data_IF_885317278090
#
_entry.id   IF_885317278090
#
_cell.length_a   1.000
_cell.length_b   1.000
_cell.length_c   1.000
_cell.angle_alpha   90.00
_cell.angle_beta   90.00
_cell.angle_gamma   90.00
#
_symmetry.space_group_name_H-M   'P 1'
#
loop_
_entity.id
_entity.type
_entity.pdbx_description
1 polymer ?
#
# COMPACT_ATOMS: atom_id res chain seq x y z
N UNK A 1 20.14 -12.34 0.77
CA UNK A 1 21.05 -12.84 -0.70
C UNK A 1 19.96 -12.15 -1.99
N UNK A 2 20.39 -12.01 -3.43
CA UNK A 2 19.53 -11.75 -4.12
C UNK A 2 18.98 -12.59 -4.96
N UNK A 3 17.35 -12.63 -5.05
CA UNK A 3 16.78 -13.75 -5.76
C UNK A 3 16.73 -13.25 -6.91
N UNK A 4 16.23 -14.66 -8.09
CA UNK A 4 15.92 -14.32 -9.48
C UNK A 4 14.74 -13.56 -9.44
N UNK A 5 15.40 -12.37 -10.76
CA UNK A 5 13.89 -11.20 -10.73
C UNK A 5 12.56 -12.06 -11.28
N UNK A 6 11.20 -11.65 -10.96
CA UNK A 6 10.15 -12.79 -11.01
C UNK A 6 9.56 -11.81 -12.24
N UNK A 7 9.01 -12.50 -12.80
CA UNK A 7 8.10 -12.13 -13.91
C UNK A 7 6.46 -12.49 -13.67
N UNK A 8 5.73 -11.18 -13.65
CA UNK A 8 3.93 -11.43 -13.13
C UNK A 8 3.61 -11.90 -14.57
N UNK A 9 2.90 -13.01 -14.19
CA UNK A 9 1.91 -13.60 -14.73
C UNK A 9 0.37 -12.92 -14.64
N UNK A 10 -0.10 -11.76 -15.67
CA UNK A 10 -0.84 -11.18 -15.48
C UNK A 10 -2.34 -11.32 -16.34
N UNK A 11 -3.54 -11.97 -15.81
CA UNK A 11 -4.91 -12.07 -16.63
C UNK A 11 -5.78 -10.97 -16.54
N UNK A 12 -5.72 -10.22 -17.93
CA UNK A 12 -7.23 -9.52 -18.06
C UNK A 12 -8.32 -9.70 -18.47
N UNK A 13 -9.28 -9.46 -18.36
CA UNK A 13 -10.51 -10.24 -18.67
C UNK A 13 -11.02 -8.88 -19.30
N UNK A 14 -12.03 -9.41 -20.28
CA UNK A 14 -12.92 -8.92 -21.44
C UNK A 14 -12.37 -6.90 -21.90
N UNK A 15 -10.97 -7.04 -21.89
CA UNK A 15 -10.03 -5.87 -22.09
C UNK A 15 -9.37 -6.10 -23.30
N UNK A 16 -8.80 -5.35 -24.21
CA UNK A 16 -8.36 -5.12 -25.26
C UNK A 16 -6.04 -4.91 -24.68
N UNK A 17 -5.56 -6.24 -24.58
CA UNK A 17 -4.16 -6.18 -23.81
C UNK A 17 -3.16 -5.85 -24.96
N UNK A 18 -2.02 -5.41 -24.95
CA UNK A 18 -1.12 -4.90 -25.37
C UNK A 18 0.33 -6.06 -25.12
N UNK A 19 0.94 -6.82 -26.14
CA UNK A 19 1.88 -7.48 -25.91
C UNK A 19 3.32 -6.77 -26.44
N UNK A 20 4.23 -6.83 -25.83
CA UNK A 20 5.43 -5.93 -26.24
C UNK A 20 6.44 -6.63 -26.11
N UNK A 21 7.77 -6.69 -26.62
CA UNK A 21 9.47 -6.89 -26.96
C UNK A 21 9.74 -7.05 -25.50
N UNK A 22 9.37 -5.56 -24.62
CA UNK A 22 10.17 -5.33 -23.33
C UNK A 22 9.45 -5.55 -22.66
N UNK A 23 9.97 -6.21 -20.97
CA UNK A 23 9.48 -6.81 -20.16
C UNK A 23 9.90 -5.92 -18.85
N UNK A 24 9.13 -6.12 -17.85
CA UNK A 24 8.83 -5.87 -16.15
C UNK A 24 9.40 -6.58 -15.27
N UNK A 25 10.50 -6.90 -14.93
CA UNK A 25 10.39 -7.58 -13.64
C UNK A 25 10.55 -7.07 -12.52
N UNK A 26 9.97 -7.99 -11.38
CA UNK A 26 10.21 -7.90 -9.83
C UNK A 26 11.63 -8.16 -9.27
N UNK A 27 12.38 -7.02 -8.67
CA UNK A 27 13.29 -7.50 -7.46
C UNK A 27 12.89 -8.35 -6.80
N UNK A 28 13.05 -9.66 -6.46
CA UNK A 28 13.42 -10.44 -5.24
C UNK A 28 14.88 -10.36 -4.18
N UNK A 29 14.36 -10.90 -2.83
CA UNK A 29 15.28 -11.04 -2.39
C UNK A 29 14.70 -12.27 -1.46
N UNK A 30 15.90 -13.29 -1.36
CA UNK A 30 15.69 -14.69 -0.54
C UNK A 30 16.83 -14.74 0.45
N UNK A 31 15.31 -15.41 1.85
CA UNK A 31 15.52 -15.03 3.10
C UNK A 31 15.89 -16.83 3.52
N UNK A 32 17.03 -17.50 4.07
CA UNK A 32 17.10 -18.50 4.67
C UNK A 32 17.35 -18.64 5.46
N UNK A 33 17.68 -19.40 6.93
CA UNK A 33 17.98 -19.62 7.89
C UNK A 33 19.54 -19.79 7.70
N UNK A 34 20.73 -19.35 8.18
CA UNK A 34 21.80 -19.51 8.17
C UNK A 34 22.39 -20.55 8.66
N UNK A 35 22.98 -21.49 8.46
CA UNK A 35 23.61 -22.46 9.12
C UNK A 35 25.00 -22.26 8.78
N UNK A 36 26.30 -23.07 9.64
CA UNK A 36 27.95 -22.54 9.86
C UNK A 36 28.55 -22.45 8.87
N UNK A 37 28.17 -22.96 7.99
CA UNK A 37 28.59 -22.68 6.22
C UNK A 37 27.97 -21.69 5.56
N UNK A 38 26.41 -21.62 5.74
CA UNK A 38 26.47 -20.01 5.07
C UNK A 38 26.56 -18.60 6.11
N UNK A 39 27.10 -19.32 7.49
CA UNK A 39 27.72 -18.52 8.27
C UNK A 39 29.49 -17.62 7.64
N UNK A 40 29.66 -19.21 7.34
CA UNK A 40 31.12 -18.05 7.49
C UNK A 40 31.52 -18.27 5.96
N UNK A 41 30.62 -18.65 4.80
CA UNK A 41 30.42 -17.79 3.51
C UNK A 41 30.04 -16.22 2.93
N UNK A 42 28.75 -16.49 4.28
CA UNK A 42 28.57 -14.71 4.33
C UNK A 42 29.57 -13.54 4.28
N UNK A 43 30.90 -14.21 5.31
CA UNK A 43 31.53 -13.11 5.48
C UNK A 43 32.60 -13.11 4.65
N UNK A 44 32.54 -13.93 3.81
CA UNK A 44 33.01 -14.07 2.51
C UNK A 44 32.54 -12.95 0.87
N UNK A 45 31.45 -13.71 1.47
CA UNK A 45 30.33 -13.00 0.17
C UNK A 45 29.60 -11.34 0.19
N UNK A 46 29.84 -10.45 0.08
CA UNK A 46 29.65 -9.28 -0.27
C UNK A 46 27.74 -9.23 -0.46
N UNK A 47 27.70 -10.27 -1.29
CA UNK A 47 26.25 -10.07 -1.77
C UNK A 47 25.31 -11.22 -0.46
N UNK A 48 25.90 -11.43 0.85
CA UNK A 48 25.01 -12.05 1.84
C UNK A 48 24.95 -11.19 3.04
N UNK A 49 23.85 -10.49 3.34
CA UNK A 49 23.96 -10.00 4.60
C UNK A 49 23.52 -11.21 5.71
N UNK A 50 24.04 -10.99 6.41
CA UNK A 50 23.48 -11.42 8.14
C UNK A 50 22.59 -10.71 9.02
N UNK A 51 21.39 -11.12 9.08
CA UNK A 51 20.81 -10.50 10.25
C UNK A 51 20.39 -11.20 11.66
N UNK A 52 20.49 -10.50 12.64
CA UNK A 52 19.90 -11.46 14.44
C UNK A 52 18.57 -11.51 13.58
N UNK A 53 18.53 -13.07 13.68
CA UNK A 53 16.70 -13.55 14.27
C UNK A 53 15.86 -12.64 14.47
N UNK A 54 15.88 -11.98 15.54
CA UNK A 54 15.42 -11.14 16.46
C UNK A 54 15.19 -9.77 15.31
N UNK A 55 15.40 -9.62 14.30
CA UNK A 55 15.60 -8.64 13.55
C UNK A 55 14.81 -9.05 12.54
N UNK A 56 14.46 -10.13 12.21
CA UNK A 56 13.91 -10.68 11.06
C UNK A 56 12.24 -11.29 11.51
N UNK A 57 12.28 -11.98 12.59
CA UNK A 57 11.45 -12.40 13.97
C UNK A 57 11.05 -11.79 14.75
N UNK A 58 10.14 -11.03 15.25
CA UNK A 58 10.30 -9.79 16.42
C UNK A 58 9.99 -11.31 17.48
N UNK A 59 9.61 -10.71 18.66
CA UNK A 59 9.63 -11.70 19.73
C UNK A 59 8.11 -11.61 19.75
N UNK A 60 7.61 -13.08 20.38
CA UNK A 60 6.05 -13.29 20.27
C UNK A 60 5.64 -13.97 18.69
N UNK A 61 6.40 -13.40 17.62
CA UNK A 61 6.03 -14.10 16.56
C UNK A 61 6.55 -14.94 15.87
N UNK A 62 5.66 -16.11 15.44
CA UNK A 62 6.14 -17.59 14.75
C UNK A 62 6.29 -17.23 13.36
N UNK A 63 7.24 -17.81 12.66
CA UNK A 63 7.88 -18.01 11.37
C UNK A 63 6.29 -18.12 10.17
N UNK A 64 5.27 -18.70 10.85
CA UNK A 64 3.73 -19.46 10.29
C UNK A 64 2.95 -17.74 10.23
N UNK A 65 3.00 -17.00 11.42
CA UNK A 65 2.35 -15.44 11.59
C UNK A 65 3.24 -14.64 10.32
N UNK A 66 4.02 -14.68 10.26
CA UNK A 66 5.42 -13.81 9.62
C UNK A 66 5.06 -14.01 8.20
N UNK A 67 4.64 -15.48 8.05
CA UNK A 67 4.37 -15.72 6.22
C UNK A 67 2.91 -15.27 6.35
N UNK A 68 2.16 -15.35 6.91
CA UNK A 68 0.30 -15.06 6.75
C UNK A 68 0.49 -13.81 6.51
N UNK A 69 1.42 -12.72 7.33
CA UNK A 69 1.63 -11.27 7.44
C UNK A 69 1.71 -11.04 6.15
N UNK A 70 2.97 -11.53 5.54
CA UNK A 70 3.63 -11.48 4.42
C UNK A 70 2.85 -11.40 3.07
N UNK A 71 2.06 -12.48 3.22
CA UNK A 71 0.85 -13.23 2.10
C UNK A 71 -0.06 -11.67 2.40
N UNK A 72 -0.46 -11.33 3.20
CA UNK A 72 -1.55 -10.65 3.26
C UNK A 72 -0.72 -9.22 2.73
N UNK A 73 0.35 -8.96 3.05
CA UNK A 73 0.58 -7.42 3.04
C UNK A 73 1.02 -7.40 1.13
N UNK A 74 1.38 -8.71 0.36
CA UNK A 74 1.12 -8.62 -0.79
C UNK A 74 0.04 -9.27 -1.65
N UNK A 75 -1.26 -9.11 -1.11
CA UNK A 75 -2.83 -9.16 -1.39
C UNK A 75 -2.72 -7.55 -1.28
N UNK A 76 -2.80 -7.09 -0.54
CA UNK A 76 -3.23 -5.43 -0.41
C UNK A 76 -2.24 -4.47 -1.37
N UNK A 77 -0.96 -5.26 -1.31
CA UNK A 77 -0.17 -4.09 -2.54
C UNK A 77 -0.65 -4.48 -4.34
N UNK A 78 -1.00 -5.92 -4.21
CA UNK A 78 -1.61 -6.44 -5.54
C UNK A 78 -2.67 -5.12 -6.05
N UNK A 79 -3.85 -5.39 -4.88
CA UNK A 79 -4.92 -4.58 -5.13
C UNK A 79 -5.02 -3.15 -5.39
N UNK A 80 -4.29 -2.57 -4.31
CA UNK A 80 -3.94 -1.28 -4.70
C UNK A 80 -3.07 -1.08 -5.91
N UNK A 81 -2.10 -1.83 -6.56
CA UNK A 81 -0.86 -1.66 -7.90
C UNK A 81 -2.33 -1.83 -9.11
N UNK A 82 -3.00 -2.84 -9.18
CA UNK A 82 -4.47 -2.97 -9.82
C UNK A 82 -4.99 -1.46 -9.95
N UNK A 83 -5.31 -0.76 -8.50
CA UNK A 83 -6.57 -0.02 -8.21
C UNK A 83 -5.75 1.50 -8.78
N UNK A 84 -4.43 1.64 -8.69
CA UNK A 84 -3.83 2.87 -8.87
C UNK A 84 -3.55 2.53 -10.65
N UNK A 85 -3.01 1.49 -10.76
CA UNK A 85 -2.79 1.40 -12.35
C UNK A 85 -4.25 1.87 -13.24
N UNK A 86 -5.32 1.11 -12.68
CA UNK A 86 -6.65 1.65 -13.66
C UNK A 86 -6.91 3.06 -13.38
N UNK A 87 -7.12 3.65 -12.45
CA UNK A 87 -7.04 5.19 -12.27
C UNK A 87 -6.23 5.86 -12.62
N UNK A 88 -5.22 5.45 -13.47
CA UNK A 88 -4.37 6.15 -13.79
C UNK A 88 -4.69 6.37 -15.73
N UNK A 89 -5.00 5.44 -15.73
CA UNK A 89 -5.81 4.88 -17.28
C UNK A 89 -7.16 5.52 -17.55
N UNK A 90 -7.71 6.37 -16.02
CA UNK A 90 -8.83 6.95 -16.63
C UNK A 90 -10.14 5.89 -15.96
N UNK A 91 -10.11 4.76 -15.73
CA UNK A 91 -11.25 3.85 -15.44
C UNK A 91 -11.56 4.46 -13.82
N UNK A 92 -12.59 4.05 -13.50
CA UNK A 92 -13.37 4.32 -12.22
C UNK A 92 -12.89 3.27 -11.64
N UNK A 93 -12.49 3.31 -10.50
CA UNK A 93 -12.48 2.34 -9.33
C UNK A 93 -12.94 2.86 -7.67
N UNK A 94 -14.04 1.73 -7.95
CA UNK A 94 -14.71 2.19 -6.37
C UNK A 94 -13.82 1.68 -4.97
N UNK A 95 -13.72 2.16 -4.30
CA UNK A 95 -13.07 1.94 -3.07
C UNK A 95 -14.01 1.38 -2.07
N UNK A 96 -14.12 0.33 -1.41
CA UNK A 96 -15.26 0.07 0.04
C UNK A 96 -14.39 -0.02 0.97
N UNK A 97 -14.59 0.03 2.29
CA UNK A 97 -14.30 -0.34 3.63
C UNK A 97 -15.06 -0.12 5.00
N UNK A 98 -14.38 -0.26 6.12
CA UNK A 98 -15.93 -0.21 6.81
C UNK A 98 -15.71 1.48 7.51
N UNK A 99 -14.72 2.45 7.05
CA UNK A 99 -14.43 3.51 7.58
C UNK A 99 -12.88 3.74 7.60
N UNK A 100 -12.79 4.48 8.03
CA UNK A 100 -10.64 5.19 8.29
C UNK A 100 -10.49 5.06 9.89
N UNK A 101 -9.51 3.59 9.74
CA UNK A 101 -9.00 3.27 11.51
C UNK A 101 -7.92 4.15 11.62
N UNK A 102 -8.08 4.62 12.62
CA UNK A 102 -6.35 5.66 13.82
C UNK A 102 -5.82 4.87 14.14
N UNK A 103 -4.92 4.49 13.29
CA UNK A 103 -3.90 3.64 13.10
C UNK A 103 -2.57 4.74 14.55
N UNK A 104 -2.33 5.52 14.59
CA UNK A 104 -1.69 6.45 15.59
C UNK A 104 -1.99 7.81 15.23
N UNK A 105 -1.04 8.93 15.88
CA UNK A 105 -1.49 10.30 16.11
C UNK A 105 0.09 10.81 15.70
N UNK A 106 0.04 12.23 15.02
CA UNK A 106 1.09 12.92 15.27
C UNK A 106 1.42 13.74 16.23
N UNK A 107 2.76 13.81 16.47
CA UNK A 107 3.26 14.50 17.66
C UNK A 107 2.69 15.58 17.83
N UNK A 108 2.42 17.07 16.80
CA UNK A 108 1.68 18.16 17.09
C UNK A 108 0.30 17.97 16.29
N UNK A 109 -0.93 17.31 16.60
CA UNK A 109 -1.93 16.99 16.01
C UNK A 109 -3.08 17.79 16.90
N UNK A 110 -3.88 18.33 16.48
CA UNK A 110 -4.59 19.15 17.03
C UNK A 110 -5.98 18.27 17.49
N UNK A 111 -6.00 17.04 17.34
CA UNK A 111 -7.03 15.84 17.54
C UNK A 111 -6.40 14.70 18.94
N UNK A 112 -4.95 15.00 19.22
CA UNK A 112 -4.60 13.98 19.95
C UNK A 112 -5.23 14.41 21.58
N UNK A 113 -6.39 14.74 22.29
CA UNK A 113 -6.60 14.59 23.43
C UNK A 113 -8.48 14.57 22.98
N UNK A 114 -8.85 14.18 21.48
CA UNK A 114 -10.23 13.79 20.87
C UNK A 114 -10.28 12.30 20.01
N UNK A 115 -9.22 12.24 19.32
CA UNK A 115 -9.01 11.11 18.81
C UNK A 115 -7.63 9.80 19.56
N UNK A 116 -8.38 9.06 19.59
CA UNK A 116 -7.16 7.77 19.97
C UNK A 116 -7.33 6.65 18.83
N UNK A 117 -5.68 5.52 19.31
CA UNK A 117 -5.86 4.97 18.22
C UNK A 117 -6.55 3.58 18.39
N UNK A 118 -7.39 3.21 17.43
CA UNK A 118 -8.41 2.16 16.87
C UNK A 118 -10.20 2.69 16.82
N UNK A 119 -9.63 4.18 16.79
CA UNK A 119 -11.46 4.93 16.68
C UNK A 119 -11.24 4.39 15.37
N UNK A 120 -12.87 4.01 14.75
CA UNK A 120 -13.05 3.98 13.59
C UNK A 120 -14.21 5.18 12.50
N UNK A 121 -13.54 6.45 12.06
CA UNK A 121 -14.12 7.24 11.32
C UNK A 121 -14.77 7.04 10.34
N UNK A 122 -15.79 7.21 10.47
CA UNK A 122 -17.17 7.00 9.80
C UNK A 122 -18.17 7.79 8.83
N UNK A 123 -17.50 9.42 9.44
CA UNK A 123 -18.01 10.11 8.30
C UNK A 123 -16.83 11.60 8.45
N UNK A 124 -17.15 12.21 8.39
CA UNK A 124 -17.01 14.15 7.84
C UNK A 124 -18.02 15.22 7.45
N UNK A 125 -18.31 16.18 8.32
CA UNK A 125 -19.10 16.54 8.51
C UNK A 125 -21.06 16.51 7.54
N UNK A 126 -21.16 15.27 8.43
CA UNK A 126 -22.32 14.17 7.81
C UNK A 126 -22.18 13.24 6.65
N UNK A 127 -20.49 13.08 5.84
CA UNK A 127 -20.63 12.74 4.61
C UNK A 127 -20.24 11.67 5.49
N UNK A 128 -20.75 10.09 4.72
CA UNK A 128 -20.13 8.94 4.82
C UNK A 128 -18.76 8.59 4.22
N UNK A 129 -17.77 8.57 5.14
CA UNK A 129 -16.02 7.86 4.34
C UNK A 129 -16.40 6.25 4.67
N UNK A 130 -15.67 5.76 3.42
CA UNK A 130 -15.91 4.09 3.65
C UNK A 130 -14.35 3.75 3.63
N UNK A 131 -13.31 4.96 3.21
CA UNK A 131 -11.73 4.33 3.10
C UNK A 131 -11.22 5.94 3.50
N UNK A 132 -9.81 5.38 3.56
CA UNK A 132 -8.96 6.25 4.13
C UNK A 132 -8.57 7.31 3.07
N UNK A 133 -8.87 6.79 1.17
CA UNK A 133 -8.95 7.66 0.28
C UNK A 133 -10.00 8.63 0.34
N UNK A 134 -11.02 7.96 0.21
CA UNK A 134 -12.43 9.12 0.42
C UNK A 134 -12.17 10.08 1.46
N UNK A 135 -11.59 9.47 2.73
CA UNK A 135 -11.61 10.75 3.32
C UNK A 135 -10.63 11.65 3.12
N UNK A 136 -9.85 11.50 2.29
CA UNK A 136 -8.62 12.56 2.12
C UNK A 136 -9.02 12.98 1.17
N UNK A 137 -9.86 12.41 0.06
CA UNK A 137 -10.30 13.36 -1.38
C UNK A 137 -11.44 14.15 -0.44
N UNK A 138 -12.12 13.72 0.51
CA UNK A 138 -13.10 14.56 1.17
C UNK A 138 -12.45 15.64 1.85
N UNK A 139 -10.97 15.66 2.57
CA UNK A 139 -10.52 16.81 2.85
C UNK A 139 -9.78 17.92 1.92
N UNK A 140 -9.34 17.73 0.91
CA UNK A 140 -9.11 18.47 0.02
C UNK A 140 -10.16 19.10 -1.04
N UNK A 141 -11.44 19.19 -0.14
CA UNK A 141 -12.20 20.31 -0.48
C UNK A 141 -12.62 21.27 0.74
N UNK A 142 -12.04 21.37 1.50
CA UNK A 142 -12.04 22.28 2.53
C UNK A 142 -10.33 23.42 2.64
N UNK A 143 -10.19 24.62 3.47
CA UNK A 143 -9.10 24.94 3.54
C UNK A 143 -8.75 24.65 4.88
N UNK A 144 -7.00 24.74 4.90
CA UNK A 144 -6.53 24.96 6.22
C UNK A 144 -7.21 25.63 7.09
N UNK A 145 -7.28 25.45 8.28
CA UNK A 145 -8.10 26.22 9.21
C UNK A 145 -9.79 26.10 8.93
N UNK A 146 -10.38 25.46 8.67
CA UNK A 146 -11.58 25.43 8.51
C UNK A 146 -11.96 24.26 9.42
N UNK A 147 -13.00 24.33 10.26
CA UNK A 147 -13.61 23.90 11.20
C UNK A 147 -14.55 22.63 10.97
N UNK A 148 -14.00 20.97 10.98
CA UNK A 148 -14.47 19.88 10.52
C UNK A 148 -15.23 19.05 11.88
N UNK A 149 -16.52 18.47 11.56
CA UNK A 149 -17.13 17.80 12.26
C UNK A 149 -16.61 16.33 11.85
N UNK A 150 -16.41 15.07 12.77
CA UNK A 150 -15.90 13.97 12.44
C UNK A 150 -16.69 13.29 13.33
N UNK A 151 -17.61 12.42 12.73
CA UNK A 151 -18.37 11.04 13.29
C UNK A 151 -17.10 9.82 13.41
N UNK A 152 -17.25 9.26 14.51
CA UNK A 152 -16.24 8.20 15.12
C UNK A 152 -17.00 7.37 15.84
N UNK A 153 -16.82 6.07 15.33
CA UNK A 153 -17.41 4.74 16.57
C UNK A 153 -15.66 4.37 16.98
N UNK A 154 -16.37 4.18 18.95
CA UNK A 154 -14.99 3.75 19.87
C UNK A 154 -16.00 3.08 20.71
N UNK A 155 -15.65 1.80 21.30
CA UNK A 155 -16.06 0.92 21.62
C UNK A 155 -17.38 0.49 21.49
N UNK A 156 -17.99 0.88 20.44
CA UNK A 156 -19.32 0.44 20.08
C UNK A 156 -19.98 1.11 20.24
N UNK A 157 -19.55 2.50 20.79
CA UNK A 157 -20.37 4.14 21.04
C UNK A 157 -20.18 4.95 19.36
N UNK A 158 -21.39 5.82 19.33
CA UNK A 158 -20.97 6.47 17.93
C UNK A 158 -21.08 8.22 18.86
N UNK A 159 -19.51 8.56 18.18
CA UNK A 159 -19.03 9.77 19.27
C UNK A 159 -18.41 10.77 17.59
N UNK A 160 -18.62 11.62 18.22
CA UNK A 160 -18.74 13.17 17.48
C UNK A 160 -17.83 14.20 18.02
N UNK A 161 -16.50 14.10 17.58
CA UNK A 161 -16.15 15.74 17.89
C UNK A 161 -15.85 17.16 16.51
N UNK A 162 -15.36 17.77 17.09
CA UNK A 162 -14.94 18.50 16.27
C UNK A 162 -13.36 19.42 16.16
N UNK A 163 -12.71 19.51 15.30
CA UNK A 163 -11.10 19.74 14.94
C UNK A 163 -11.43 20.84 13.69
N UNK A 164 -10.15 21.59 13.97
CA UNK A 164 -9.54 22.58 12.69
C UNK A 164 -8.35 21.58 11.89
N UNK A 165 -8.67 21.84 10.55
CA UNK A 165 -7.76 21.19 9.96
C UNK A 165 -6.67 21.97 9.77
N UNK A 166 -5.32 21.52 9.93
CA UNK A 166 -3.78 21.43 9.54
C UNK A 166 -3.27 21.47 8.53
N UNK A 167 -2.17 22.36 8.10
CA UNK A 167 -1.44 21.68 6.89
C UNK A 167 -0.86 20.52 6.76
N UNK A 168 -0.85 19.80 6.28
CA UNK A 168 -0.31 18.46 6.19
C UNK A 168 1.28 18.33 6.10
N UNK A 169 2.08 17.75 6.86
CA UNK A 169 3.84 17.90 6.90
C UNK A 169 4.33 17.44 5.93
N UNK A 170 4.12 17.03 4.59
CA UNK A 170 4.69 16.76 4.03
C UNK A 170 4.47 16.92 2.56
N UNK A 171 3.17 17.61 2.15
CA UNK A 171 2.49 18.51 1.05
C UNK A 171 2.29 19.84 1.52
N UNK A 172 2.98 20.79 0.95
CA UNK A 172 2.61 22.16 0.68
C UNK A 172 0.82 22.30 0.98
N UNK A 173 0.26 23.26 1.41
CA UNK A 173 -1.09 23.68 0.84
C UNK A 173 -2.48 22.31 0.90
N UNK A 174 -2.10 21.44 1.44
CA UNK A 174 -3.12 20.15 1.31
C UNK A 174 -3.23 20.68 3.11
N UNK A 175 -4.76 20.43 3.38
CA UNK A 175 -5.25 20.12 4.91
C UNK A 175 -5.23 18.52 5.24
N UNK A 176 -4.81 18.36 6.44
CA UNK A 176 -5.06 17.39 7.39
C UNK A 176 -5.60 17.65 8.30
N UNK A 177 -5.87 16.34 9.29
CA UNK A 177 -6.18 15.99 10.44
C UNK A 177 -5.73 15.93 11.50
N UNK A 178 -4.27 15.05 11.33
CA UNK A 178 -3.03 15.03 11.75
C UNK A 178 -2.75 13.65 12.68
N UNK A 179 -3.57 13.13 11.81
CA UNK A 179 -3.54 11.20 12.43
C UNK A 179 -3.17 10.69 11.40
N UNK A 180 -2.68 9.07 11.43
CA UNK A 180 -2.34 7.63 10.44
C UNK A 180 -3.56 7.47 9.92
N UNK A 181 -3.53 7.10 9.47
CA UNK A 181 -4.76 6.52 8.52
C UNK A 181 -4.55 4.81 8.23
N UNK A 182 -5.69 4.14 8.38
CA UNK A 182 -5.70 2.89 7.55
C UNK A 182 -7.46 2.60 7.22
N UNK A 183 -7.32 1.75 6.38
CA UNK A 183 -8.57 1.48 5.92
C UNK A 183 -8.84 0.05 6.12
N UNK A 184 -9.29 -0.63 7.09
CA UNK A 184 -10.17 -1.92 7.48
C UNK A 184 -10.87 -2.86 6.34
N UNK A 185 -10.50 -3.33 5.84
CA UNK A 185 -11.47 -4.11 5.36
C UNK A 185 -11.45 -3.87 3.60
N UNK A 186 -10.55 -3.15 3.26
CA UNK A 186 -10.57 -2.62 2.29
C UNK A 186 -10.44 -3.39 1.06
N UNK A 187 -11.45 -2.90 0.33
CA UNK A 187 -12.01 -3.91 -1.15
C UNK A 187 -12.14 -2.76 -2.21
N UNK A 188 -11.48 -3.36 -3.36
CA UNK A 188 -11.49 -2.06 -4.71
C UNK A 188 -12.62 -2.72 -5.97
N UNK A 189 -13.42 -2.30 -6.38
CA UNK A 189 -14.37 -2.83 -7.11
C UNK A 189 -13.94 -2.24 -8.82
N UNK A 190 -13.40 -3.12 -9.38
CA UNK A 190 -12.78 -3.12 -10.77
C UNK A 190 -13.89 -3.01 -11.67
N UNK A 191 -13.27 -2.15 -12.83
CA UNK A 191 -14.66 -2.50 -14.12
C UNK A 191 -14.74 -3.45 -14.67
N UNK A 192 -13.21 -3.99 -14.32
CA UNK A 192 -13.22 -5.71 -14.81
C UNK A 192 -12.10 -6.34 -14.54
N UNK A 193 -12.12 -8.07 -14.50
CA UNK A 193 -11.43 -8.63 -13.68
C UNK A 193 -9.80 -8.67 -14.15
N UNK A 194 -8.99 -7.98 -13.36
CA UNK A 194 -7.42 -8.39 -13.19
C UNK A 194 -6.98 -9.44 -12.24
N UNK A 195 -6.28 -10.51 -12.44
CA UNK A 195 -5.75 -11.41 -12.23
C UNK A 195 -4.16 -11.42 -12.20
N UNK A 196 -3.51 -11.26 -11.08
CA UNK A 196 -2.16 -11.57 -11.17
C UNK A 196 -1.62 -12.69 -10.23
N UNK A 197 -0.96 -13.41 -11.19
CA UNK A 197 -0.46 -15.11 -10.61
C UNK A 197 1.31 -14.23 -8.93
N UNK A 198 0.83 -14.14 -8.33
CA UNK A 198 2.12 -13.52 -7.26
C UNK A 198 2.69 -14.94 -6.82
N UNK A 199 2.45 -16.57 -7.13
CA UNK A 199 3.06 -17.29 -6.57
C UNK A 199 3.27 -17.79 -5.09
N UNK A 200 4.91 -17.64 -5.02
CA UNK A 200 4.90 -17.82 -3.35
C UNK A 200 5.91 -16.48 -3.08
N UNK A 201 5.99 -15.46 -3.76
CA UNK A 201 6.40 -14.01 -3.03
C UNK A 201 5.37 -13.45 -2.50
N UNK A 202 6.34 -12.89 -1.71
CA UNK A 202 5.45 -12.65 -0.48
C UNK A 202 5.92 -10.57 -0.34
N UNK A 203 5.43 -10.31 0.64
CA UNK A 203 5.71 -8.67 0.97
C UNK A 203 5.05 -7.97 0.20
N UNK A 204 5.55 -6.18 0.57
CA UNK A 204 4.25 -5.11 -0.03
C UNK A 204 5.18 -4.65 -1.34
N UNK A 205 6.44 -4.72 -1.37
CA UNK A 205 7.57 -4.32 -2.15
C UNK A 205 7.55 -4.54 -3.76
N UNK A 206 6.56 -5.15 -3.84
CA UNK A 206 6.42 -5.57 -5.29
C UNK A 206 4.79 -4.32 -6.25
N UNK A 207 3.73 -3.30 -5.59
CA UNK A 207 3.54 -3.16 -5.26
C UNK A 207 3.47 -1.86 -7.17
N UNK A 208 4.83 -1.02 -6.70
CA UNK A 208 5.20 -0.88 -7.79
C UNK A 208 4.95 -1.09 -9.77
N UNK A 209 6.04 -2.34 -9.50
CA UNK A 209 6.20 -2.98 -10.62
C UNK A 209 5.13 -3.79 -11.25
N UNK A 210 4.09 -4.34 -10.10
CA UNK A 210 2.22 -4.88 -10.93
C UNK A 210 2.11 -3.62 -11.32
N UNK A 211 2.14 -2.61 -10.75
CA UNK A 211 1.32 -1.33 -11.61
C UNK A 211 1.52 -0.81 -12.90
N UNK A 212 2.81 -0.94 -12.72
CA UNK A 212 3.50 -0.88 -14.16
C UNK A 212 3.42 -1.45 -15.19
N UNK A 213 2.96 -3.60 -14.64
CA UNK A 213 2.51 -4.01 -15.46
C UNK A 213 1.38 -4.31 -16.38
N UNK A 214 0.18 -4.11 -15.38
CA UNK A 214 -0.83 -3.59 -15.30
C UNK A 214 -1.28 -2.15 -16.57
N UNK A 215 -0.75 -1.34 -16.61
CA UNK A 215 -0.50 -0.05 -16.66
C UNK A 215 0.16 -0.33 -18.36
N UNK A 216 1.06 -1.42 -18.53
CA UNK A 216 1.44 -1.86 -19.98
C UNK A 216 1.02 -2.30 -20.65
N UNK A 217 -0.06 -3.59 -19.85
CA UNK A 217 -0.35 -4.42 -20.58
C UNK A 217 -2.20 -3.58 -21.52
N UNK A 218 -2.40 -2.42 -20.84
CA UNK A 218 -3.33 -1.79 -20.88
C UNK A 218 -3.36 -0.56 -21.94
N UNK A 219 -1.96 -0.22 -21.87
CA UNK A 219 -1.73 1.07 -23.07
C UNK A 219 -1.21 0.90 -24.35
N UNK A 220 -1.26 1.40 -25.63
CA UNK A 220 -0.75 1.40 -26.67
C UNK A 220 0.49 1.75 -26.66
N UNK A 221 0.91 2.14 -26.21
CA UNK A 221 2.42 2.38 -26.07
C UNK A 221 3.51 1.34 -25.02
N UNK A 222 4.77 1.02 -25.61
CA UNK A 222 5.34 0.40 -24.34
C UNK A 222 5.83 1.18 -23.49
N UNK A 223 5.86 1.16 -22.41
CA UNK A 223 6.67 1.86 -21.56
C UNK A 223 8.16 1.53 -20.80
N UNK A 224 8.36 0.31 -21.70
CA UNK A 224 9.76 -0.67 -21.87
C UNK A 224 10.89 0.14 -22.39
N UNK A 225 10.00 0.50 -23.62
CA UNK A 225 10.78 0.67 -24.88
C UNK A 225 11.70 -0.36 -25.50
N UNK A 226 11.22 -1.56 -25.67
CA UNK A 226 11.60 -2.75 -25.42
C UNK A 226 12.75 -3.06 -24.57
N UNK A 227 13.06 -2.78 -23.57
CA UNK A 227 14.05 -3.32 -22.53
C UNK A 227 13.35 -4.20 -21.59
N UNK A 228 14.23 -5.00 -20.98
CA UNK A 228 13.83 -5.26 -19.80
C UNK A 228 14.69 -4.36 -18.66
N UNK A 229 13.15 -4.35 -17.80
CA UNK A 229 13.16 -3.67 -16.85
C UNK A 229 13.01 -4.09 -15.24
N UNK A 230 13.73 -4.45 -14.62
CA UNK A 230 13.54 -4.73 -13.12
C UNK A 230 14.01 -3.63 -12.10
N UNK A 231 12.69 -3.72 -10.91
CA UNK A 231 12.52 -2.94 -10.29
C UNK A 231 11.96 -3.24 -8.87
N UNK A 232 11.88 -2.68 -7.81
CA UNK A 232 11.20 -3.20 -6.18
C UNK A 232 10.66 -1.49 -5.57
N UNK A 233 9.60 -1.48 -5.66
CA UNK A 233 9.11 -0.54 -4.79
C UNK A 233 7.62 -0.37 -3.96
N UNK A 234 7.36 -0.49 -2.91
CA UNK A 234 5.98 -0.06 -2.96
C UNK A 234 4.66 0.79 -3.72
N UNK A 235 3.61 0.65 -4.30
CA UNK A 235 2.78 1.51 -4.45
C UNK A 235 1.93 2.16 -3.18
N UNK A 236 1.93 3.48 -3.24
CA UNK A 236 0.33 3.57 -2.56
C UNK A 236 -0.71 4.57 -3.19
N UNK A 237 -1.90 4.27 -2.41
CA UNK A 237 -3.03 4.35 -3.32
C UNK A 237 -3.00 5.92 -4.23
N UNK A 238 -2.56 6.98 -3.46
CA UNK A 238 -2.34 8.01 -5.00
C UNK A 238 -1.37 8.16 -5.51
N UNK A 239 -0.83 6.47 -5.88
CA UNK A 239 0.17 6.57 -6.80
C UNK A 239 1.55 6.89 -6.82
N UNK A 240 1.86 7.30 -5.26
CA UNK A 240 2.89 7.93 -4.92
C UNK A 240 3.74 6.13 -4.46
N UNK A 241 5.60 6.22 -4.79
CA UNK A 241 6.21 5.42 -4.81
C UNK A 241 6.77 5.31 -2.88
N UNK A 242 6.58 4.13 -2.00
CA UNK A 242 7.02 4.31 -1.18
C UNK A 242 8.28 3.88 -0.66
N UNK A 243 9.31 3.55 0.17
CA UNK A 243 10.18 3.60 0.54
C UNK A 243 10.47 1.70 0.46
N UNK A 244 11.95 1.27 0.06
CA UNK A 244 11.70 0.12 -0.21
C UNK A 244 12.79 -0.24 1.38
N UNK A 245 11.89 -1.49 2.35
CA UNK A 245 12.09 -1.75 2.97
C UNK A 245 13.90 -2.75 3.29
#
# INVERSE_FOLDING_TARGET
>A
SPGPPYQWEIEILDQKTYDFDGNLYQLTVRRDEANYFVYAWANLNSQIDLYPREVILPDGVTPQELSEISIQNMITSENVAIAVALETLGYDVESEGDGVLVVGLLDDSPVKDKLYKNDLITSINNQIVKSSTEFISLLKTYDIGDIVEIGLVRNEEDITIKTTLIEHVEYENEPMVGFLASTPNQKFVYPFEVDINTGNVGGPSAGMMMALNVYNLLTENDITAGNKIAGTGTIEIDGSVGPVG
#
